data_IF_542304307736
#
_entry.id   IF_542304307736
#
_cell.length_a   1.000
_cell.length_b   1.000
_cell.length_c   1.000
_cell.angle_alpha   90.00
_cell.angle_beta   90.00
_cell.angle_gamma   90.00
#
_symmetry.space_group_name_H-M   'P 1'
#
loop_
_entity.id
_entity.type
_entity.pdbx_description
1 polymer ?
#
# COMPACT_ATOMS: atom_id res chain seq x y z
N UNK A 1 76.52 -72.91 25.38
CA UNK A 1 75.28 -72.82 26.19
C UNK A 1 74.96 -71.77 27.36
N UNK A 2 73.92 -71.38 28.10
CA UNK A 2 73.52 -69.89 28.65
C UNK A 2 74.15 -68.57 27.94
N UNK A 3 72.39 -67.70 28.07
CA UNK A 3 72.31 -66.51 27.98
C UNK A 3 71.16 -66.04 28.32
N UNK A 4 70.69 -65.24 29.11
CA UNK A 4 69.96 -65.09 29.81
C UNK A 4 69.18 -64.68 30.17
N UNK A 5 68.23 -65.14 30.94
CA UNK A 5 66.51 -64.21 31.57
C UNK A 5 66.94 -63.05 31.82
N UNK A 6 66.03 -62.03 31.26
CA UNK A 6 66.08 -60.76 31.51
C UNK A 6 64.29 -60.56 31.92
N UNK A 7 64.54 -60.23 33.35
CA UNK A 7 63.26 -59.66 34.28
C UNK A 7 62.28 -58.40 33.81
N UNK A 8 61.23 -58.77 33.64
CA UNK A 8 60.14 -57.69 33.42
C UNK A 8 59.28 -56.94 34.79
N UNK A 9 60.08 -55.73 34.66
CA UNK A 9 59.50 -54.53 35.70
C UNK A 9 58.38 -54.35 35.28
N UNK A 10 56.99 -54.47 36.13
CA UNK A 10 56.03 -53.98 35.90
C UNK A 10 55.83 -52.67 36.88
N UNK A 11 55.68 -51.47 36.02
CA UNK A 11 55.19 -50.08 36.26
C UNK A 11 53.45 -49.76 37.31
N UNK A 12 53.72 -50.33 38.27
CA UNK A 12 52.30 -49.82 39.07
C UNK A 12 52.68 -48.07 39.11
N UNK A 13 51.62 -47.55 39.02
CA UNK A 13 50.84 -46.58 39.85
C UNK A 13 50.07 -45.30 39.00
N UNK A 14 50.07 -45.59 37.52
CA UNK A 14 49.37 -44.46 36.58
C UNK A 14 47.69 -44.34 36.22
N UNK A 15 47.50 -45.62 36.60
CA UNK A 15 46.01 -46.37 35.90
C UNK A 15 44.84 -46.10 36.93
N UNK A 16 44.79 -46.27 38.29
CA UNK A 16 44.03 -46.49 39.32
C UNK A 16 43.33 -44.74 39.21
N UNK A 17 44.39 -43.68 39.72
CA UNK A 17 43.51 -42.47 39.52
C UNK A 17 43.03 -41.98 38.65
N UNK A 18 43.29 -42.22 37.51
CA UNK A 18 42.45 -41.87 36.18
C UNK A 18 41.25 -42.58 36.27
N UNK A 19 40.79 -43.84 36.50
CA UNK A 19 39.54 -44.33 37.15
C UNK A 19 38.69 -43.85 37.81
N UNK A 20 39.56 -43.18 38.86
CA UNK A 20 38.73 -42.41 40.07
C UNK A 20 37.92 -41.41 39.99
N UNK A 21 38.43 -40.77 38.74
CA UNK A 21 37.75 -39.74 37.89
C UNK A 21 36.59 -39.73 37.16
N UNK A 22 36.76 -40.95 36.86
CA UNK A 22 35.28 -41.58 35.38
C UNK A 22 34.29 -41.81 36.64
N UNK A 23 34.63 -42.03 37.75
CA UNK A 23 33.12 -42.53 38.64
C UNK A 23 32.03 -41.60 38.56
N UNK A 24 32.61 -40.35 38.91
CA UNK A 24 32.00 -39.07 39.44
C UNK A 24 31.09 -38.62 37.94
N UNK A 25 31.21 -38.58 36.86
CA UNK A 25 30.94 -38.59 35.63
C UNK A 25 29.46 -38.96 35.32
N UNK A 26 29.05 -40.34 35.97
CA UNK A 26 27.19 -40.24 35.84
C UNK A 26 26.75 -39.55 37.26
N UNK A 27 27.33 -39.24 37.96
CA UNK A 27 26.74 -38.13 38.63
C UNK A 27 26.20 -37.04 38.59
N UNK A 28 27.16 -36.25 37.43
CA UNK A 28 26.52 -35.21 36.84
C UNK A 28 25.74 -35.16 36.15
N UNK A 29 25.32 -36.30 35.17
CA UNK A 29 24.50 -36.47 34.31
C UNK A 29 23.08 -36.51 34.77
N UNK A 30 22.73 -36.40 36.07
CA UNK A 30 21.25 -37.04 36.52
C UNK A 30 20.60 -35.41 37.36
N UNK A 31 21.18 -34.71 36.35
CA UNK A 31 20.02 -33.34 36.40
C UNK A 31 19.35 -32.49 35.11
N UNK A 32 19.64 -33.90 33.83
CA UNK A 32 18.88 -33.20 32.76
C UNK A 32 17.33 -33.72 32.95
N UNK A 33 16.19 -32.37 33.49
CA UNK A 33 15.27 -32.88 33.05
C UNK A 33 14.45 -32.74 31.44
N UNK A 34 14.14 -33.65 30.82
CA UNK A 34 13.27 -33.63 29.53
C UNK A 34 12.32 -33.01 29.89
N UNK A 35 12.30 -31.67 28.87
CA UNK A 35 11.09 -31.22 28.76
C UNK A 35 10.59 -31.92 27.44
N UNK A 36 9.42 -32.45 27.79
CA UNK A 36 8.49 -33.00 26.73
C UNK A 36 7.84 -31.78 25.78
N UNK A 37 8.11 -31.45 24.57
CA UNK A 37 7.36 -31.14 24.16
C UNK A 37 6.28 -31.57 23.89
N UNK A 38 5.11 -31.76 24.44
CA UNK A 38 3.63 -32.10 24.42
C UNK A 38 3.01 -31.80 23.30
N UNK A 39 2.59 -32.73 22.56
CA UNK A 39 1.65 -33.31 21.71
C UNK A 39 1.68 -31.88 20.99
N UNK A 40 2.17 -31.26 19.44
CA UNK A 40 2.13 -29.97 19.47
C UNK A 40 0.83 -30.20 18.57
N UNK A 41 0.00 -29.60 18.48
CA UNK A 41 -1.43 -29.53 17.98
C UNK A 41 -1.22 -28.58 16.46
N UNK A 42 -1.81 -29.41 15.36
CA UNK A 42 -1.36 -28.67 14.05
C UNK A 42 -2.31 -27.56 14.14
N UNK A 43 -1.41 -26.67 13.31
CA UNK A 43 -2.17 -25.28 13.10
C UNK A 43 -3.68 -25.68 12.53
N UNK A 44 -4.83 -24.80 12.57
CA UNK A 44 -5.98 -25.44 11.75
C UNK A 44 -5.64 -25.25 10.53
N UNK A 45 -6.38 -25.89 9.36
CA UNK A 45 -5.99 -25.70 7.84
C UNK A 45 -6.81 -24.73 7.63
N UNK A 46 -6.00 -23.57 6.52
CA UNK A 46 -6.63 -22.69 6.41
C UNK A 46 -7.92 -22.87 5.63
N UNK A 47 -9.33 -22.83 6.36
CA UNK A 47 -10.59 -22.40 5.16
C UNK A 47 -10.21 -22.27 3.63
N UNK A 48 -10.64 -23.45 2.88
CA UNK A 48 -10.99 -23.11 1.58
C UNK A 48 -11.35 -21.38 1.26
N UNK A 49 -10.67 -20.64 0.15
CA UNK A 49 -11.35 -19.14 0.13
C UNK A 49 -12.90 -19.45 -0.68
N UNK A 50 -14.09 -19.64 0.37
CA UNK A 50 -15.52 -19.05 -0.02
C UNK A 50 -15.51 -18.01 -0.72
N UNK A 51 -15.96 -18.53 -1.69
CA UNK A 51 -16.77 -17.70 -2.71
C UNK A 51 -17.45 -16.56 -2.38
N UNK A 52 -17.39 -15.75 -1.33
CA UNK A 52 -18.28 -14.57 -0.97
C UNK A 52 -19.31 -14.49 -1.77
N UNK A 53 -20.93 -14.03 -1.71
CA UNK A 53 -21.86 -13.70 -2.68
C UNK A 53 -21.78 -12.23 -2.33
N UNK A 54 -21.17 -10.98 -3.24
CA UNK A 54 -21.06 -9.63 -2.86
C UNK A 54 -22.62 -9.29 -3.24
N UNK A 55 -23.22 -8.54 -2.77
CA UNK A 55 -23.83 -7.48 -2.34
C UNK A 55 -24.13 -6.57 -3.77
N UNK A 56 -24.84 -5.81 -4.71
CA UNK A 56 -24.68 -5.06 -5.62
C UNK A 56 -24.45 -3.57 -5.79
N UNK A 57 -24.84 -3.09 -4.14
CA UNK A 57 -23.95 -1.93 -3.75
C UNK A 57 -23.02 -1.33 -4.32
N UNK A 58 -22.78 -0.15 -4.78
CA UNK A 58 -21.66 0.73 -5.46
C UNK A 58 -21.13 1.52 -4.36
N UNK A 59 -19.98 1.04 -3.58
CA UNK A 59 -18.91 1.79 -2.59
C UNK A 59 -17.57 1.79 -2.88
N UNK A 60 -17.02 2.29 -3.35
CA UNK A 60 -16.01 1.76 -4.35
C UNK A 60 -14.42 2.25 -3.49
N UNK A 61 -13.87 0.93 -3.83
CA UNK A 61 -12.40 0.74 -3.12
C UNK A 61 -11.40 0.99 -3.84
N UNK A 62 -10.21 1.17 -3.39
CA UNK A 62 -9.10 1.13 -4.09
C UNK A 62 -8.85 -0.24 -3.24
N UNK A 63 -8.03 -1.16 -4.04
CA UNK A 63 -8.00 -2.54 -3.74
C UNK A 63 -6.02 -2.64 -4.48
N UNK A 64 -5.36 -3.25 -3.84
CA UNK A 64 -3.87 -3.32 -4.42
C UNK A 64 -3.38 -5.13 -4.04
N UNK A 65 -2.97 -5.68 -5.29
CA UNK A 65 -2.39 -7.26 -5.45
C UNK A 65 -1.08 -7.02 -5.94
N UNK A 66 0.13 -7.60 -5.37
CA UNK A 66 1.19 -7.46 -6.12
C UNK A 66 1.55 -6.45 -6.66
N UNK A 67 1.39 -5.08 -6.15
CA UNK A 67 2.13 -3.72 -6.63
C UNK A 67 1.11 -3.27 -7.52
N UNK A 68 -0.13 -4.20 -8.09
CA UNK A 68 -1.02 -3.38 -8.97
C UNK A 68 -2.35 -3.04 -8.25
N UNK A 69 -2.66 -1.45 -8.52
CA UNK A 69 -4.10 -0.70 -8.19
C UNK A 69 -5.11 -1.45 -9.07
N UNK A 70 -6.78 -1.69 -8.38
CA UNK A 70 -7.05 -1.97 -9.16
C UNK A 70 -8.59 -0.94 -7.81
N UNK A 71 -9.82 -0.57 -9.15
CA UNK A 71 -10.83 -0.34 -8.38
C UNK A 71 -11.96 -1.44 -8.41
N UNK A 72 -12.32 -1.12 -7.13
CA UNK A 72 -13.59 -2.53 -7.36
C UNK A 72 -15.24 -1.60 -6.70
N UNK A 73 -15.84 -1.83 -7.28
CA UNK A 73 -17.17 -1.70 -7.09
C UNK A 73 -18.11 -1.39 -5.87
N UNK A 74 -17.36 -2.70 -4.66
CA UNK A 74 -17.52 -2.68 -3.20
C UNK A 74 -15.92 -3.20 -2.57
N UNK A 75 -16.15 -3.08 -1.19
CA UNK A 75 -14.89 -3.99 -0.28
C UNK A 75 -15.23 -5.41 -0.63
N UNK A 76 -16.28 -5.95 -0.53
CA UNK A 76 -16.61 -7.26 -0.65
C UNK A 76 -16.40 -7.75 -2.19
N UNK A 77 -16.34 -7.66 -3.22
CA UNK A 77 -15.99 -7.75 -4.41
C UNK A 77 -13.94 -7.48 -4.27
N UNK A 78 -13.79 -6.67 -3.88
CA UNK A 78 -11.95 -6.41 -3.58
C UNK A 78 -11.29 -7.70 -2.71
N UNK A 79 -12.26 -8.13 -1.69
CA UNK A 79 -11.87 -9.63 -1.11
C UNK A 79 -12.14 -10.46 -1.68
N UNK A 80 -13.37 -10.78 -1.75
CA UNK A 80 -13.35 -12.02 -2.95
C UNK A 80 -12.18 -11.99 -3.88
N UNK A 81 -12.05 -10.88 -4.55
CA UNK A 81 -11.00 -11.02 -5.63
C UNK A 81 -9.74 -11.20 -4.93
N UNK A 82 -9.05 -10.96 -3.72
CA UNK A 82 -7.83 -11.43 -3.19
C UNK A 82 -7.32 -10.06 -3.27
N UNK A 83 -7.79 -8.48 -3.41
CA UNK A 83 -7.36 -7.09 -3.13
C UNK A 83 -7.13 -7.43 -1.35
N UNK A 84 -5.93 -6.33 -1.22
CA UNK A 84 -6.00 -5.87 0.05
C UNK A 84 -6.40 -4.01 0.22
N UNK A 85 -7.42 -3.81 0.56
CA UNK A 85 -8.12 -2.35 0.55
C UNK A 85 -7.01 -1.73 0.98
N UNK A 86 -6.35 -0.34 0.31
CA UNK A 86 -5.57 0.37 0.19
C UNK A 86 -6.00 1.84 0.68
N UNK A 87 -7.27 2.65 -0.12
CA UNK A 87 -7.86 3.37 0.05
C UNK A 87 -9.50 3.00 -0.32
N UNK A 88 -10.08 4.24 0.10
CA UNK A 88 -11.61 4.36 0.13
C UNK A 88 -11.50 5.05 -1.25
N UNK A 89 -12.73 4.33 -1.97
CA UNK A 89 -13.33 5.51 -3.61
C UNK A 89 -12.30 4.81 -4.68
N UNK A 90 -12.14 5.36 -5.47
CA UNK A 90 -11.63 4.73 -6.64
C UNK A 90 -10.39 5.05 -6.64
N UNK A 91 -9.14 3.92 -7.38
CA UNK A 91 -7.35 4.43 -7.29
C UNK A 91 -7.26 5.37 -8.30
N UNK A 92 -6.64 6.49 -7.33
CA UNK A 92 -6.01 7.76 -8.21
C UNK A 92 -5.36 6.89 -8.93
N UNK A 93 -4.92 7.75 -10.42
CA UNK A 93 -3.30 7.45 -11.22
C UNK A 93 -2.85 8.70 -10.06
N UNK A 94 -1.38 8.05 -9.83
CA UNK A 94 -1.05 9.27 -9.51
C UNK A 94 -0.94 10.42 -10.65
N UNK A 95 -1.34 11.51 -10.40
CA UNK A 95 -1.03 13.27 -10.85
C UNK A 95 0.78 13.19 -11.68
N UNK A 96 0.98 13.09 -12.89
CA UNK A 96 2.25 13.35 -13.40
C UNK A 96 2.93 14.00 -12.15
N UNK A 97 4.36 13.24 -11.30
CA UNK A 97 4.54 13.56 -10.56
C UNK A 97 5.33 15.33 -11.06
N UNK A 98 4.63 15.87 -9.96
CA UNK A 98 4.65 17.53 -10.01
C UNK A 98 6.34 17.47 -9.34
N UNK A 99 6.61 17.82 -10.56
CA UNK A 99 8.48 18.75 -11.00
C UNK A 99 7.97 19.69 -9.56
N UNK A 100 9.22 19.30 -8.32
CA UNK A 100 9.27 20.28 -7.30
C UNK A 100 9.22 21.26 -8.12
N UNK A 101 8.11 22.40 -7.50
CA UNK A 101 7.86 23.58 -7.79
C UNK A 101 9.12 24.47 -7.21
N UNK A 102 9.39 25.23 -7.74
CA UNK A 102 10.40 26.15 -7.47
C UNK A 102 10.24 27.10 -6.14
N UNK A 103 11.14 26.76 -4.90
CA UNK A 103 10.31 27.22 -3.81
C UNK A 103 10.16 29.03 -3.89
N UNK A 104 9.18 28.79 -4.01
CA UNK A 104 9.06 30.83 -3.58
C UNK A 104 8.11 30.96 -2.53
N UNK A 105 9.15 31.61 -1.76
CA UNK A 105 8.76 31.78 -0.74
C UNK A 105 7.78 33.51 -0.65
N UNK A 106 5.97 33.57 -0.25
CA UNK A 106 5.69 34.48 -0.45
C UNK A 106 4.18 34.05 -0.89
N UNK A 107 3.54 33.00 -1.41
CA UNK A 107 2.01 32.85 -1.70
C UNK A 107 1.40 32.36 -0.58
N UNK A 108 0.63 33.56 0.06
CA UNK A 108 0.14 33.17 1.24
C UNK A 108 -1.01 31.83 1.03
N UNK A 109 -1.68 31.49 2.27
CA UNK A 109 -2.57 30.33 1.27
C UNK A 109 -3.58 30.68 0.87
N UNK A 110 -4.26 30.18 -0.19
CA UNK A 110 -5.40 30.90 -0.64
C UNK A 110 -6.70 30.87 0.79
N UNK A 111 -7.44 31.66 0.81
CA UNK A 111 -8.42 31.82 1.82
C UNK A 111 -9.42 30.00 1.11
N UNK A 112 -9.88 29.57 2.36
CA UNK A 112 -10.97 28.53 2.03
C UNK A 112 -11.81 29.56 1.70
N UNK A 113 -12.65 29.60 0.30
CA UNK A 113 -13.49 30.09 -0.10
C UNK A 113 -14.54 29.13 -0.01
N UNK A 114 -15.45 29.07 1.42
CA UNK A 114 -16.87 28.07 1.47
C UNK A 114 -17.69 29.05 0.42
N UNK A 115 -18.57 28.57 -0.20
CA UNK A 115 -18.61 28.83 -1.34
C UNK A 115 -18.48 28.94 -2.74
N UNK A 116 -17.38 28.38 -3.59
CA UNK A 116 -17.52 28.57 -5.03
C UNK A 116 -19.17 27.68 -5.35
N UNK A 117 -20.03 28.62 -5.64
CA UNK A 117 -21.62 28.22 -6.29
C UNK A 117 -20.30 27.10 -7.37
N UNK A 118 -21.23 25.73 -7.29
CA UNK A 118 -20.43 24.99 -8.84
C UNK A 118 -20.56 25.61 -9.80
N UNK A 119 -18.69 25.39 -10.16
CA UNK A 119 -18.95 25.27 -11.47
C UNK A 119 -20.13 24.94 -12.00
N UNK A 120 -20.96 25.54 -12.83
CA UNK A 120 -22.17 25.41 -13.20
C UNK A 120 -22.45 23.79 -13.86
N UNK A 121 -22.68 22.56 -13.66
CA UNK A 121 -22.68 21.61 -14.61
C UNK A 121 -23.27 22.51 -15.67
N UNK A 122 -22.59 21.78 -16.90
CA UNK A 122 -22.66 22.61 -17.95
C UNK A 122 -24.38 22.44 -18.45
N UNK A 123 -25.45 23.59 -17.89
CA UNK A 123 -26.13 23.78 -18.49
C UNK A 123 -26.09 23.81 -20.01
N UNK A 124 -25.95 22.33 -20.78
CA UNK A 124 -26.94 22.82 -21.94
C UNK A 124 -28.24 23.05 -22.35
N UNK A 125 -28.71 25.08 -21.68
CA UNK A 125 -29.86 25.48 -21.49
C UNK A 125 -29.92 26.89 -22.73
N UNK A 126 -31.10 27.03 -22.79
CA UNK A 126 -31.64 28.02 -23.71
C UNK A 126 -31.01 29.07 -22.94
N UNK A 127 -30.39 30.20 -24.08
CA UNK A 127 -29.65 31.19 -23.36
C UNK A 127 -30.78 32.36 -23.73
N UNK A 128 -30.62 33.91 -23.14
CA UNK A 128 -31.49 34.79 -23.16
C UNK A 128 -30.84 35.59 -24.47
N UNK A 129 -31.26 36.49 -24.91
CA UNK A 129 -30.98 37.47 -26.15
C UNK A 129 -30.18 38.32 -25.46
N UNK A 130 -29.51 38.93 -24.32
CA UNK A 130 -29.15 39.36 -23.36
C UNK A 130 -27.55 39.33 -23.97
N UNK A 131 -26.99 40.84 -24.77
CA UNK A 131 -25.19 40.93 -25.01
C UNK A 131 -24.72 41.25 -23.87
N UNK A 132 -23.90 40.55 -23.21
CA UNK A 132 -22.92 41.03 -22.30
C UNK A 132 -21.52 40.02 -22.88
N UNK A 133 -20.64 40.63 -23.71
CA UNK A 133 -19.76 39.70 -24.11
C UNK A 133 -18.61 39.36 -23.37
N UNK A 134 -18.27 38.02 -23.89
CA UNK A 134 -17.12 37.57 -23.03
C UNK A 134 -15.95 36.54 -23.72
N UNK A 135 -14.66 36.83 -23.51
CA UNK A 135 -13.76 36.10 -24.82
C UNK A 135 -13.95 34.73 -23.69
N UNK A 136 -13.97 33.77 -24.50
CA UNK A 136 -14.17 32.16 -24.27
C UNK A 136 -12.47 31.65 -25.11
N UNK A 137 -12.22 30.32 -24.10
CA UNK A 137 -10.75 30.06 -24.95
C UNK A 137 -11.37 28.15 -24.93
N UNK A 138 -10.70 27.50 -25.84
CA UNK A 138 -10.91 25.97 -25.97
C UNK A 138 -10.01 25.78 -26.43
N UNK A 139 -8.77 25.09 -25.70
CA UNK A 139 -7.60 24.56 -25.93
C UNK A 139 -6.87 26.00 -26.31
N UNK A 140 -6.63 25.72 -27.61
CA UNK A 140 -5.24 27.31 -28.24
C UNK A 140 -6.39 28.32 -28.97
N UNK A 141 -7.69 27.68 -29.11
CA UNK A 141 -8.44 28.97 -29.72
C UNK A 141 -8.88 30.04 -28.79
N UNK A 142 -9.17 31.02 -29.11
CA UNK A 142 -9.73 32.22 -28.54
C UNK A 142 -10.88 32.95 -29.22
N UNK A 143 -12.37 33.00 -28.62
CA UNK A 143 -13.63 33.49 -29.68
C UNK A 143 -14.43 34.58 -28.35
N UNK A 144 -14.44 35.23 -29.02
CA UNK A 144 -15.73 36.06 -28.21
C UNK A 144 -17.16 35.62 -28.40
N UNK A 145 -17.90 36.06 -27.61
CA UNK A 145 -19.45 35.36 -27.13
C UNK A 145 -20.20 36.37 -27.04
N UNK A 146 -21.53 36.52 -27.64
CA UNK A 146 -22.57 37.69 -27.20
C UNK A 146 -22.70 37.63 -25.18
N UNK A 147 -22.35 35.91 -25.21
CA UNK A 147 -23.15 35.77 -23.52
C UNK A 147 -22.17 35.05 -23.49
N UNK A 148 -22.07 34.68 -21.81
CA UNK A 148 -21.45 33.70 -20.59
C UNK A 148 -22.51 32.23 -21.30
N UNK A 149 -23.63 32.25 -21.31
CA UNK A 149 -24.78 31.34 -21.66
C UNK A 149 -24.00 30.74 -23.06
N UNK A 150 -23.92 31.32 -24.22
CA UNK A 150 -23.40 30.58 -25.41
C UNK A 150 -22.30 30.38 -25.56
N UNK A 151 -20.78 31.17 -24.68
CA UNK A 151 -20.05 30.56 -24.53
C UNK A 151 -19.63 28.99 -23.61
N UNK A 152 -20.80 28.72 -22.87
CA UNK A 152 -20.87 27.65 -22.37
C UNK A 152 -21.53 26.47 -23.01
N UNK A 153 -22.27 26.74 -23.73
CA UNK A 153 -22.97 26.04 -24.65
C UNK A 153 -22.05 25.33 -25.55
N UNK A 154 -21.47 26.27 -26.23
CA UNK A 154 -20.30 26.28 -27.30
C UNK A 154 -19.34 25.13 -26.52
N UNK A 155 -19.19 25.07 -24.86
CA UNK A 155 -17.83 24.71 -24.27
C UNK A 155 -16.35 25.75 -24.68
N UNK A 156 -16.97 26.66 -24.50
CA UNK A 156 -15.61 27.52 -24.33
C UNK A 156 -15.60 27.75 -22.91
N UNK A 157 -14.35 27.94 -21.98
CA UNK A 157 -13.88 28.11 -21.26
C UNK A 157 -13.92 29.91 -20.93
N UNK A 158 -14.51 30.56 -20.17
CA UNK A 158 -14.45 32.24 -20.16
C UNK A 158 -13.29 32.43 -19.25
N UNK A 159 -12.38 33.16 -20.28
CA UNK A 159 -11.00 33.76 -19.80
C UNK A 159 -11.17 35.33 -19.04
N UNK A 160 -11.67 36.18 -19.90
CA UNK A 160 -12.55 37.63 -19.49
C UNK A 160 -13.41 37.96 -19.77
N UNK A 161 -13.98 39.15 -19.32
CA UNK A 161 -15.39 40.11 -19.48
C UNK A 161 -15.13 40.64 -20.91
N UNK A 162 -15.56 41.01 -21.66
CA UNK A 162 -15.83 41.78 -22.78
C UNK A 162 -14.79 40.90 -24.02
N UNK A 163 -14.84 41.28 -24.88
CA UNK A 163 -14.09 40.69 -26.14
C UNK A 163 -12.68 40.56 -26.66
N UNK A 164 -12.25 39.40 -26.98
CA UNK A 164 -10.97 39.04 -27.12
C UNK A 164 -9.71 39.89 -27.37
N UNK A 165 -9.32 40.61 -27.09
CA UNK A 165 -8.20 40.99 -27.74
C UNK A 165 -6.96 40.27 -28.40
N UNK A 166 -6.85 40.60 -29.63
CA UNK A 166 -5.87 39.81 -30.41
C UNK A 166 -4.55 40.19 -29.75
#
# INVERSE_FOLDING_TARGET
MRSPMTAIRMKRSVAFKRLALLALVPLLCACTMDVDPGPSRPSPRPWPPQQQMCTMEYAPVCGERGGRLQTFGNACQARNSGFMIVGRGECRRAPPVALPEPDRPGRPPRPDRPNRPDRPERPGGICTREYAPVCGQRGRQTQTFPNSCEAGNAGFRIISGGECRL
#
